data_IF_207443516102
#
_entry.id   IF_207443516102
#
_cell.length_a   1.000
_cell.length_b   1.000
_cell.length_c   1.000
_cell.angle_alpha   90.00
_cell.angle_beta   90.00
_cell.angle_gamma   90.00
#
_symmetry.space_group_name_H-M   'P 1'
#
loop_
_entity.id
_entity.type
_entity.pdbx_description
1 polymer ?
#
# COMPACT_ATOMS: atom_id res chain seq x y z
N UNK A 1 -9.90 10.47 23.89
CA UNK A 1 -9.95 8.61 24.49
C UNK A 1 -8.53 8.14 24.15
N UNK A 2 -7.82 7.41 24.50
CA UNK A 2 -6.70 6.79 24.20
C UNK A 2 -6.83 5.23 23.78
N UNK A 3 -6.06 5.29 22.82
CA UNK A 3 -6.36 3.74 22.31
C UNK A 3 -4.67 3.31 21.92
N UNK A 4 -4.57 1.69 22.51
CA UNK A 4 -3.16 1.20 21.79
C UNK A 4 -3.27 1.28 20.72
N UNK A 5 -1.73 0.78 20.55
CA UNK A 5 -1.60 0.24 18.93
C UNK A 5 -2.07 -0.57 18.21
N UNK A 6 -2.08 -1.58 19.38
CA UNK A 6 -3.03 -3.12 19.47
C UNK A 6 -4.28 -3.16 19.33
N UNK A 7 -4.92 -2.18 19.95
CA UNK A 7 -6.69 -2.10 20.15
C UNK A 7 -6.60 -1.93 18.75
N UNK A 8 -5.88 -0.68 17.97
CA UNK A 8 -6.23 0.19 17.10
C UNK A 8 -5.84 -0.40 16.00
N UNK A 9 -5.00 -1.71 15.85
CA UNK A 9 -5.04 -2.91 14.58
C UNK A 9 -6.55 -3.53 14.65
N UNK A 10 -6.91 -4.19 15.40
CA UNK A 10 -7.80 -4.95 15.87
C UNK A 10 -8.92 -4.48 15.59
N UNK A 11 -9.23 -3.59 15.65
CA UNK A 11 -10.69 -2.26 15.20
C UNK A 11 -10.53 -2.25 13.91
N UNK A 12 -9.30 -1.64 13.09
CA UNK A 12 -9.13 -1.44 11.61
C UNK A 12 -9.63 -2.96 11.09
N UNK A 13 -8.45 -3.80 11.41
CA UNK A 13 -9.37 -5.32 10.80
C UNK A 13 -10.26 -5.64 11.08
N UNK A 14 -11.09 -5.66 12.22
CA UNK A 14 -12.49 -5.67 12.45
C UNK A 14 -13.67 -5.02 11.34
N UNK A 15 -13.40 -3.56 10.92
CA UNK A 15 -13.75 -2.93 10.25
C UNK A 15 -13.95 -3.52 9.10
N UNK A 16 -12.60 -3.66 8.42
CA UNK A 16 -12.08 -4.18 7.00
C UNK A 16 -13.27 -5.60 6.98
N UNK A 17 -12.78 -6.15 8.01
CA UNK A 17 -13.40 -7.73 7.83
C UNK A 17 -15.31 -7.35 7.67
N UNK A 18 -15.76 -6.61 8.47
CA UNK A 18 -17.28 -6.49 8.32
C UNK A 18 -17.35 -5.66 7.22
N UNK A 19 -16.72 -5.39 6.33
CA UNK A 19 -16.83 -4.87 4.70
C UNK A 19 -16.43 -5.92 3.85
N UNK A 20 -15.90 -6.99 3.97
CA UNK A 20 -15.48 -8.13 3.24
C UNK A 20 -14.40 -8.84 2.59
N UNK A 21 -13.51 -7.37 3.43
CA UNK A 21 -12.15 -7.66 2.71
C UNK A 21 -11.16 -9.21 3.45
N UNK A 22 -10.73 -9.83 2.48
CA UNK A 22 -10.09 -11.26 2.78
C UNK A 22 -8.92 -10.39 3.71
N UNK A 23 -8.62 -12.11 4.54
CA UNK A 23 -7.53 -11.14 5.55
C UNK A 23 -6.38 -10.97 5.13
N UNK A 24 -5.60 -11.26 3.64
CA UNK A 24 -4.62 -10.10 3.34
C UNK A 24 -4.68 -9.19 2.93
N UNK A 25 -5.84 -8.36 2.62
CA UNK A 25 -6.05 -7.22 2.60
C UNK A 25 -6.50 -6.64 4.04
N UNK A 26 -7.09 -7.28 4.85
CA UNK A 26 -6.98 -7.06 6.32
C UNK A 26 -6.09 -6.50 7.37
N UNK A 27 -4.68 -7.23 6.80
CA UNK A 27 -3.24 -7.36 7.49
C UNK A 27 -2.83 -6.45 6.88
N UNK A 28 -2.37 -6.24 5.55
CA UNK A 28 -1.52 -5.49 4.34
C UNK A 28 -2.20 -3.66 4.72
N UNK A 29 -3.43 -3.50 4.82
CA UNK A 29 -4.12 -2.55 4.51
C UNK A 29 -4.06 -1.48 6.12
N UNK A 30 -4.33 -2.86 7.18
CA UNK A 30 -4.21 -2.44 8.37
C UNK A 30 -3.06 -1.84 8.94
N UNK A 31 -1.79 -2.59 8.22
CA UNK A 31 -0.38 -2.45 9.17
C UNK A 31 0.12 -0.67 8.30
N UNK A 32 -0.45 -0.76 7.02
CA UNK A 32 0.13 0.65 6.72
C UNK A 32 -0.63 1.57 7.34
N UNK A 33 -2.01 2.01 7.64
CA UNK A 33 -2.60 2.85 8.43
C UNK A 33 -2.24 2.88 9.66
N UNK A 34 -1.80 2.02 10.53
CA UNK A 34 -1.40 1.98 11.58
C UNK A 34 0.20 2.47 11.76
N UNK A 35 0.90 2.01 10.92
CA UNK A 35 2.51 2.78 10.89
C UNK A 35 2.16 3.81 10.57
N UNK A 36 1.36 4.51 9.73
CA UNK A 36 1.17 5.96 9.09
C UNK A 36 0.75 6.82 10.45
N UNK A 37 -0.21 6.05 11.33
CA UNK A 37 -1.02 6.95 12.63
C UNK A 37 0.01 7.17 13.54
N UNK A 38 0.93 5.71 14.00
CA UNK A 38 1.64 5.77 14.90
C UNK A 38 2.81 6.80 14.28
N UNK A 39 3.27 6.87 13.38
CA UNK A 39 4.52 7.81 12.95
C UNK A 39 3.68 9.91 12.73
N UNK A 40 2.68 10.05 13.34
CA UNK A 40 1.93 11.03 13.33
C UNK A 40 1.48 11.75 12.30
N UNK A 41 1.55 10.65 11.07
CA UNK A 41 1.51 11.38 9.55
C UNK A 41 -0.48 10.85 9.69
N UNK A 42 -1.26 11.53 10.66
CA UNK A 42 -2.99 11.15 10.70
C UNK A 42 -3.70 11.38 9.11
N UNK A 43 -2.81 11.96 8.30
CA UNK A 43 -3.43 12.50 6.80
C UNK A 43 -3.29 10.99 6.04
N UNK A 44 -2.74 10.36 6.34
CA UNK A 44 -2.57 8.80 6.17
C UNK A 44 -2.76 7.97 6.81
N UNK A 45 -2.77 8.19 8.28
CA UNK A 45 -3.61 6.89 9.02
C UNK A 45 -4.56 5.84 9.30
N UNK A 46 -5.02 5.86 10.50
CA UNK A 46 -7.18 5.00 9.90
C UNK A 46 -8.02 5.53 9.55
N UNK A 47 -7.86 7.17 9.66
CA UNK A 47 -9.20 7.82 9.02
C UNK A 47 -9.57 7.50 7.61
N UNK A 48 -8.38 7.00 6.73
CA UNK A 48 -8.28 6.90 5.50
C UNK A 48 -9.52 5.29 5.26
N UNK A 49 -9.70 4.64 6.06
CA UNK A 49 -10.79 3.67 6.22
C UNK A 49 -11.64 3.96 5.66
N UNK A 50 -12.56 5.13 6.04
CA UNK A 50 -13.35 5.89 5.43
C UNK A 50 -13.50 5.84 4.33
N UNK A 51 -12.25 6.55 3.12
CA UNK A 51 -12.37 6.62 2.16
C UNK A 51 -11.99 4.98 1.38
N UNK A 52 -11.45 3.90 2.06
CA UNK A 52 -11.45 2.70 1.27
C UNK A 52 -12.84 1.72 1.29
N UNK A 53 -13.36 2.34 2.38
CA UNK A 53 -15.05 1.60 2.32
C UNK A 53 -15.97 2.02 1.17
N UNK A 54 -15.66 4.02 1.19
CA UNK A 54 -16.41 4.51 -0.03
C UNK A 54 -16.05 3.95 -1.19
N UNK A 55 -14.57 3.93 -1.97
CA UNK A 55 -14.07 3.34 -2.31
C UNK A 55 -14.49 1.98 -3.33
N UNK A 56 -14.73 1.11 -2.13
CA UNK A 56 -15.52 -0.19 -2.03
C UNK A 56 -17.02 0.08 -2.94
N UNK A 57 -17.62 0.58 -1.90
CA UNK A 57 -19.06 0.82 -2.12
C UNK A 57 -19.31 1.27 -3.41
N UNK A 58 -18.49 1.98 -4.00
CA UNK A 58 -18.11 2.47 -5.52
C UNK A 58 -18.04 1.49 -6.51
N UNK A 59 -17.98 0.77 -6.35
CA UNK A 59 -17.37 -0.79 -6.89
C UNK A 59 -16.01 -0.37 -7.51
N UNK A 60 -14.94 0.87 -7.31
CA UNK A 60 -13.82 0.51 -7.66
C UNK A 60 -13.04 -0.10 -7.32
N UNK A 61 -12.80 -0.80 -6.46
CA UNK A 61 -12.33 -1.76 -5.24
C UNK A 61 -12.88 -3.43 -5.28
N UNK A 62 -11.59 -4.15 -6.03
CA UNK A 62 -11.64 -5.48 -4.77
C UNK A 62 -11.49 -5.92 -3.49
N UNK A 63 -12.50 -6.40 -3.00
CA UNK A 63 -11.62 -6.54 -1.51
C UNK A 63 -11.49 -7.95 -1.41
N UNK A 64 -11.50 -8.57 -2.13
CA UNK A 64 -11.20 -10.06 -2.32
C UNK A 64 -9.92 -10.34 -3.70
N UNK A 65 -9.17 -9.56 -3.92
CA UNK A 65 -8.52 -9.51 -5.13
C UNK A 65 -7.41 -10.53 -4.57
N UNK A 66 -7.11 -11.27 -5.87
CA UNK A 66 -5.47 -11.78 -5.17
C UNK A 66 -4.61 -11.72 -6.16
N UNK A 67 -3.47 -10.90 -5.96
CA UNK A 67 -3.00 -9.86 -6.76
C UNK A 67 -1.63 -11.41 -7.39
N UNK A 68 -1.33 -10.74 -8.93
CA UNK A 68 -0.32 -12.16 -9.42
C UNK A 68 0.40 -11.27 -9.97
N UNK A 69 1.35 -12.06 -9.88
CA UNK A 69 2.73 -11.83 -11.13
C UNK A 69 2.82 -11.86 -12.27
N UNK A 70 2.64 -11.11 -12.86
CA UNK A 70 2.62 -11.34 -14.24
C UNK A 70 4.46 -11.36 -15.36
N UNK A 71 4.66 -11.00 -14.22
CA UNK A 71 6.44 -11.04 -15.24
C UNK A 71 7.13 -10.81 -14.31
N UNK A 72 8.52 -11.91 -14.34
CA UNK A 72 9.54 -12.17 -13.21
C UNK A 72 10.48 -12.24 -14.09
N UNK A 73 11.57 -11.73 -14.69
CA UNK A 73 12.70 -11.55 -15.48
C UNK A 73 14.22 -10.67 -15.05
N UNK A 74 15.31 -11.34 -14.94
CA UNK A 74 16.23 -10.37 -14.61
C UNK A 74 15.86 -9.39 -13.42
N UNK A 75 16.17 -8.21 -13.47
CA UNK A 75 15.77 -7.15 -12.19
C UNK A 75 14.30 -6.46 -12.25
N UNK A 76 13.42 -7.11 -12.72
CA UNK A 76 11.77 -6.74 -13.01
C UNK A 76 11.18 -7.64 -12.84
N UNK A 77 10.14 -6.88 -11.93
CA UNK A 77 8.37 -7.50 -11.49
C UNK A 77 7.67 -7.07 -11.66
N UNK A 78 6.58 -7.38 -12.03
CA UNK A 78 5.16 -6.98 -12.49
C UNK A 78 4.43 -7.75 -12.00
N UNK A 79 3.31 -6.69 -11.04
CA UNK A 79 2.35 -7.45 -10.37
C UNK A 79 1.38 -6.83 -10.72
N UNK A 80 0.09 -7.67 -11.42
CA UNK A 80 -1.42 -7.13 -11.43
C UNK A 80 -2.10 -7.49 -10.50
N UNK A 81 -2.68 -6.45 -9.61
CA UNK A 81 -3.69 -5.91 -8.06
C UNK A 81 -4.48 -6.26 -8.26
N UNK A 82 -5.15 -6.51 -9.72
CA UNK A 82 -6.79 -6.80 -10.26
C UNK A 82 -7.58 -6.34 -9.27
N UNK A 83 -7.56 -4.59 -9.47
CA UNK A 83 -8.44 -4.00 -8.62
C UNK A 83 -8.30 -4.13 -7.18
N UNK A 84 -7.26 -4.78 -6.80
CA UNK A 84 -6.89 -4.87 -4.65
C UNK A 84 -6.07 -3.95 -4.71
N UNK A 85 -6.34 -3.60 -2.88
CA UNK A 85 -5.35 -2.37 -2.34
C UNK A 85 -3.57 -2.77 -2.59
N UNK A 86 -3.09 -1.99 -3.42
CA UNK A 86 -1.47 -1.55 -3.74
C UNK A 86 -0.67 -2.38 -2.43
N UNK A 87 -0.89 -2.65 -1.19
CA UNK A 87 -0.34 -2.46 0.07
C UNK A 87 -0.15 -4.35 -0.07
N UNK A 88 -1.34 -5.13 -0.33
CA UNK A 88 -1.46 -6.15 -0.53
C UNK A 88 -0.74 -6.85 -1.98
N UNK A 89 -0.31 -6.08 -2.66
CA UNK A 89 0.14 -6.46 -3.85
C UNK A 89 1.38 -5.73 -3.79
N UNK A 90 2.39 -5.04 -2.79
CA UNK A 90 3.59 -4.86 -2.38
C UNK A 90 3.71 -6.07 -1.36
N UNK A 91 3.19 -6.70 -0.93
CA UNK A 91 3.24 -7.57 0.47
C UNK A 91 3.87 -9.18 -0.26
N UNK A 92 2.98 -9.39 -1.55
CA UNK A 92 3.66 -9.82 -2.37
C UNK A 92 4.96 -9.77 -3.05
N UNK A 93 4.60 -8.17 -3.22
CA UNK A 93 6.15 -8.21 -4.23
C UNK A 93 7.82 -7.66 -3.40
N UNK A 94 7.69 -7.44 -2.70
CA UNK A 94 8.30 -6.85 -1.85
C UNK A 94 9.87 -7.70 -1.20
N UNK A 95 9.59 -9.01 -1.04
CA UNK A 95 10.46 -10.01 -0.70
C UNK A 95 10.94 -9.88 -1.75
N UNK A 96 10.55 -10.39 -2.60
CA UNK A 96 11.03 -10.86 -4.56
C UNK A 96 11.86 -9.28 -4.96
N UNK A 97 11.32 -8.47 -4.68
CA UNK A 97 11.83 -6.99 -4.87
C UNK A 97 13.25 -7.06 -4.26
N UNK A 98 13.56 -7.17 -2.66
CA UNK A 98 14.98 -7.31 -2.04
C UNK A 98 15.89 -8.62 -2.27
N UNK A 99 15.42 -9.48 -2.75
CA UNK A 99 16.00 -10.61 -3.40
C UNK A 99 16.92 -10.22 -4.58
N UNK A 100 16.20 -9.98 -5.68
CA UNK A 100 16.59 -9.60 -7.20
C UNK A 100 17.38 -8.22 -6.85
N UNK A 101 17.47 -7.19 -5.85
CA UNK A 101 17.93 -6.16 -5.78
C UNK A 101 19.46 -6.78 -5.17
N UNK A 102 19.48 -7.75 -4.00
CA UNK A 102 20.60 -8.47 -3.82
C UNK A 102 21.20 -8.71 -4.91
N UNK A 103 20.35 -9.52 -6.14
CA UNK A 103 21.42 -10.24 -6.71
C UNK A 103 22.31 -9.67 -7.64
N UNK A 104 21.16 -8.33 -8.45
CA UNK A 104 21.33 -7.56 -9.80
C UNK A 104 21.97 -6.38 -9.57
N UNK A 105 22.13 -5.86 -7.97
CA UNK A 105 22.56 -4.56 -7.71
C UNK A 105 21.40 -3.69 -7.87
N UNK A 106 20.66 -3.98 -8.74
CA UNK A 106 19.50 -3.25 -8.64
C UNK A 106 17.99 -3.67 -9.13
N UNK A 107 17.13 -3.27 -8.43
CA UNK A 107 15.91 -4.03 -9.05
C UNK A 107 14.37 -3.20 -9.17
N UNK A 108 13.44 -3.36 -9.77
CA UNK A 108 12.29 -2.73 -10.09
C UNK A 108 11.17 -3.88 -9.90
N UNK A 109 10.22 -3.26 -9.10
CA UNK A 109 8.56 -3.69 -9.08
C UNK A 109 7.53 -2.55 -9.51
N UNK A 110 6.95 -2.71 -10.30
CA UNK A 110 5.74 -2.31 -10.82
C UNK A 110 4.45 -2.90 -10.47
N UNK A 111 3.49 -1.83 -9.47
CA UNK A 111 2.02 -2.72 -9.60
C UNK A 111 1.55 -1.88 -10.05
N UNK A 112 0.26 -2.60 -11.09
CA UNK A 112 -0.78 -2.14 -11.77
C UNK A 112 -2.03 -2.48 -11.40
N UNK A 113 -3.11 -1.70 -12.07
CA UNK A 113 -4.33 -2.27 -11.51
C UNK A 113 -5.01 -2.12 -9.99
N UNK A 114 -4.08 -1.24 -9.21
CA UNK A 114 -4.26 -1.22 -7.83
C UNK A 114 -5.09 -0.07 -7.25
N UNK A 115 -5.15 -0.10 -6.33
CA UNK A 115 -6.25 1.19 -5.39
C UNK A 115 -4.77 1.96 -3.84
N UNK A 116 -4.26 2.67 -3.90
CA UNK A 116 -3.38 3.07 -3.49
C UNK A 116 -3.89 4.20 -2.87
N UNK A 117 -3.61 3.78 -1.15
CA UNK A 117 -4.25 4.40 0.00
C UNK A 117 -2.99 5.12 0.75
N UNK A 118 -2.13 4.67 0.82
CA UNK A 118 -1.07 4.41 1.84
C UNK A 118 0.02 5.25 1.98
N UNK A 119 0.91 5.79 3.05
CA UNK A 119 2.05 6.68 2.85
C UNK A 119 3.53 5.85 2.48
N UNK A 120 4.03 6.26 1.17
CA UNK A 120 4.89 5.68 0.36
C UNK A 120 6.43 5.74 1.23
N UNK A 121 6.39 5.90 2.68
CA UNK A 121 7.89 5.45 2.93
C UNK A 121 7.54 4.01 4.02
N UNK A 122 6.51 3.65 4.09
CA UNK A 122 6.31 1.97 4.98
C UNK A 122 6.91 0.98 3.62
N UNK A 123 6.68 1.09 2.88
CA UNK A 123 7.51 0.37 1.65
C UNK A 123 8.67 0.46 1.39
N UNK A 124 8.86 1.97 1.49
CA UNK A 124 10.73 2.24 1.77
C UNK A 124 11.48 1.60 3.17
N UNK A 125 10.86 1.61 4.26
CA UNK A 125 11.15 1.27 5.58
C UNK A 125 11.62 0.16 5.43
N UNK A 126 10.98 -1.09 5.18
CA UNK A 126 11.03 -2.29 4.03
C UNK A 126 12.08 -3.09 3.75
N UNK A 127 12.40 -1.79 2.62
CA UNK A 127 13.83 -1.77 1.70
C UNK A 127 14.90 -1.57 2.45
N UNK A 128 14.65 -0.31 3.42
CA UNK A 128 15.95 0.10 4.20
C UNK A 128 16.43 -1.00 5.48
N UNK A 129 15.61 -1.74 6.02
CA UNK A 129 15.67 -2.50 6.89
C UNK A 129 16.14 -3.72 6.21
N UNK A 130 16.43 -3.95 5.12
CA UNK A 130 17.05 -5.42 4.34
C UNK A 130 18.13 -4.63 3.63
N UNK A 131 18.82 -3.76 4.09
CA UNK A 131 20.08 -2.87 3.60
C UNK A 131 19.62 -2.63 2.46
N UNK A 132 18.85 -1.99 1.35
CA UNK A 132 19.18 -1.48 0.39
C UNK A 132 18.96 0.14 0.71
N UNK A 133 18.96 0.49 -0.57
CA UNK A 133 18.04 2.10 -0.65
C UNK A 133 16.99 1.70 -1.63
N UNK A 134 15.95 2.70 -0.99
CA UNK A 134 15.03 2.59 -1.81
C UNK A 134 14.06 3.43 -2.16
N UNK A 135 13.38 3.97 -4.15
CA UNK A 135 12.61 4.82 -4.04
C UNK A 135 11.26 4.28 -4.95
N UNK A 136 10.10 5.17 -3.80
CA UNK A 136 8.84 4.60 -4.06
C UNK A 136 7.68 5.63 -4.70
N UNK A 137 7.66 5.18 -5.98
CA UNK A 137 6.40 6.52 -6.64
C UNK A 137 5.27 5.72 -6.63
N UNK A 138 4.20 6.97 -6.95
CA UNK A 138 2.33 6.73 -7.48
C UNK A 138 2.36 7.78 -8.14
N UNK A 139 1.61 7.63 -9.13
CA UNK A 139 0.25 8.98 -9.40
C UNK A 139 -0.83 9.21 -8.36
N UNK A 140 -0.61 10.53 -8.67
CA UNK A 140 -1.98 11.09 -7.72
C UNK A 140 -2.68 11.81 -8.59
N UNK A 141 -4.25 11.49 -7.72
CA UNK A 141 -4.57 13.21 -8.67
C UNK A 141 -4.03 14.60 -8.37
N UNK A 142 -4.55 15.75 -9.60
CA UNK A 142 -4.16 16.46 -9.70
C UNK A 142 -5.04 17.75 -8.51
N UNK A 143 -3.84 17.56 -7.34
CA UNK A 143 -4.50 18.20 -6.09
C UNK A 143 -3.70 19.59 -6.05
N UNK A 144 -1.95 19.43 -6.65
CA UNK A 144 -0.98 20.22 -6.21
C UNK A 144 -0.90 20.93 -7.58
N UNK A 145 -0.66 22.44 -7.60
CA UNK A 145 -0.60 23.10 -8.79
C UNK A 145 0.77 23.47 -8.25
N UNK A 146 1.61 23.49 -9.49
CA UNK A 146 3.20 23.81 -9.94
C UNK A 146 3.28 25.31 -8.91
N UNK A 147 4.27 25.80 -8.75
CA UNK A 147 4.83 27.13 -8.09
C UNK A 147 4.91 27.78 -9.16
N UNK A 148 3.88 29.07 -9.06
CA UNK A 148 3.31 29.81 -10.23
C UNK A 148 2.06 29.55 -10.80
N UNK A 149 1.43 28.61 -10.58
CA UNK A 149 0.44 28.00 -11.10
C UNK A 149 -0.62 27.80 -10.08
N UNK A 150 -2.22 28.36 -10.48
CA UNK A 150 -3.74 28.43 -9.75
C UNK A 150 -3.84 26.65 -10.10
N UNK A 151 -3.94 26.52 -11.16
CA UNK A 151 -4.47 25.01 -11.57
C UNK A 151 -2.68 24.09 -11.17
N UNK A 152 -4.07 22.88 -10.95
CA UNK A 152 -3.04 21.69 -10.80
C UNK A 152 -2.58 20.92 -11.88
#
# INVERSE_FOLDING_TARGET
MHITSTELRSLSQNILAAHGFSPEHQHSITETLVTAQIDQCHSHGVWRLLGIIDTLKHGKMDATASPVVTHEQGAIIKIDAKLGAATTALALGLPKLIEKAKQNGIALLAVNHCVHFSALWVEVEQLTRAGLIGINMTPSHAWVAPSGSREP
#
